data_IF_999416761571
#
_entry.id   IF_999416761571
#
_cell.length_a   1.000
_cell.length_b   1.000
_cell.length_c   1.000
_cell.angle_alpha   90.00
_cell.angle_beta   90.00
_cell.angle_gamma   90.00
#
_symmetry.space_group_name_H-M   'P 1'
#
loop_
_entity.id
_entity.type
_entity.pdbx_description
1 polymer ?
#
# COMPACT_ATOMS: atom_id res chain seq x y z
N UNK A 1 -5.22 25.32 -20.31
CA UNK A 1 -6.02 26.35 -21.07
C UNK A 1 -5.16 27.28 -21.64
N UNK A 2 -3.85 27.26 -21.34
CA UNK A 2 -2.77 28.14 -21.38
C UNK A 2 -2.11 27.95 -22.66
N UNK A 3 -2.25 26.28 -23.41
CA UNK A 3 -1.69 25.29 -24.24
C UNK A 3 -2.43 24.97 -25.07
N UNK A 4 -2.62 25.21 -26.82
CA UNK A 4 -3.59 24.65 -27.57
C UNK A 4 -2.67 24.12 -28.77
N UNK A 5 -1.13 24.69 -28.89
CA UNK A 5 -0.57 24.12 -29.79
C UNK A 5 1.15 23.43 -29.10
N UNK A 6 1.83 22.70 -29.83
CA UNK A 6 3.20 22.26 -29.71
C UNK A 6 4.15 23.68 -29.31
N UNK A 7 3.85 24.83 -30.37
CA UNK A 7 4.05 25.64 -30.26
C UNK A 7 4.10 26.97 -29.17
N UNK A 8 3.03 26.68 -28.09
CA UNK A 8 2.55 27.09 -27.16
C UNK A 8 3.44 26.26 -26.05
N UNK A 9 3.15 24.94 -26.27
CA UNK A 9 3.92 24.27 -25.02
C UNK A 9 5.40 25.25 -25.14
N UNK A 10 6.63 24.90 -26.05
CA UNK A 10 7.61 25.05 -26.10
C UNK A 10 8.01 26.51 -26.30
N UNK A 11 6.81 27.79 -25.49
CA UNK A 11 6.55 28.74 -26.01
C UNK A 11 6.87 29.04 -23.94
N UNK A 12 6.37 28.05 -23.82
CA UNK A 12 6.30 27.97 -21.97
C UNK A 12 7.22 26.93 -21.56
N UNK A 13 8.30 26.85 -22.20
CA UNK A 13 9.50 25.91 -21.90
C UNK A 13 9.53 24.22 -21.30
N UNK A 14 8.05 23.96 -21.81
CA UNK A 14 7.43 22.60 -22.27
C UNK A 14 7.75 21.40 -22.63
N UNK A 15 9.07 20.64 -22.47
CA UNK A 15 9.27 19.50 -23.25
C UNK A 15 9.29 18.06 -22.97
N UNK A 16 9.65 17.49 -24.21
CA UNK A 16 9.39 15.86 -23.88
C UNK A 16 10.05 15.41 -22.78
N UNK A 17 9.63 14.40 -21.95
CA UNK A 17 10.78 14.02 -20.74
C UNK A 17 10.02 15.06 -19.31
N UNK A 18 9.43 16.15 -19.46
CA UNK A 18 8.84 16.50 -18.61
C UNK A 18 7.34 16.36 -17.52
N UNK A 19 7.67 16.25 -16.24
CA UNK A 19 6.63 15.80 -15.35
C UNK A 19 5.16 16.60 -15.21
N UNK A 20 3.85 16.27 -15.28
CA UNK A 20 2.94 17.12 -14.75
C UNK A 20 2.02 16.43 -13.79
N UNK A 21 2.37 17.37 -13.11
CA UNK A 21 1.82 17.16 -11.74
C UNK A 21 -0.35 17.26 -11.56
N UNK A 22 -0.38 16.16 -11.73
CA UNK A 22 -2.34 16.35 -11.33
C UNK A 22 -2.20 16.88 -10.35
N UNK A 23 -3.47 17.71 -10.06
CA UNK A 23 -4.08 18.10 -8.57
C UNK A 23 -4.86 16.65 -8.00
N UNK A 24 -4.04 16.10 -6.89
CA UNK A 24 -4.87 15.30 -5.96
C UNK A 24 -6.24 14.92 -6.07
N UNK A 25 -7.14 16.26 -5.68
CA UNK A 25 -8.52 16.50 -5.44
C UNK A 25 -9.34 15.50 -4.31
N UNK A 26 -8.46 16.00 -3.37
CA UNK A 26 -8.74 15.02 -2.00
C UNK A 26 -9.99 15.88 -1.87
N UNK A 27 -11.14 14.60 -1.27
CA UNK A 27 -11.98 14.84 -0.77
C UNK A 27 -12.79 13.92 0.39
N UNK A 28 -12.83 13.95 1.48
CA UNK A 28 -13.19 13.01 2.61
C UNK A 28 -15.08 13.79 2.65
N UNK A 29 -15.89 12.40 2.98
CA UNK A 29 -17.24 12.52 2.70
C UNK A 29 -17.45 11.81 4.25
N UNK A 30 -18.87 12.52 4.17
CA UNK A 30 -18.98 12.98 5.92
C UNK A 30 -19.49 10.97 6.32
N UNK A 31 -19.66 10.21 5.29
CA UNK A 31 -20.32 8.86 5.35
C UNK A 31 -18.59 8.11 5.54
N UNK A 32 -17.50 8.69 5.45
CA UNK A 32 -16.08 7.75 5.82
C UNK A 32 -15.90 7.40 4.65
N UNK A 33 -16.14 7.80 3.41
CA UNK A 33 -15.34 7.60 1.84
C UNK A 33 -14.43 8.54 1.83
N UNK A 34 -12.94 8.92 1.29
CA UNK A 34 -12.03 9.11 0.84
C UNK A 34 -12.03 9.20 -1.01
N UNK A 35 -12.09 10.16 -1.17
CA UNK A 35 -11.86 10.15 -2.91
C UNK A 35 -10.26 11.01 -3.00
N UNK A 36 -9.35 10.50 -3.98
CA UNK A 36 -8.23 11.55 -4.22
C UNK A 36 -7.38 10.75 -4.72
N UNK A 37 -6.81 11.74 -5.70
CA UNK A 37 -5.58 10.85 -6.67
C UNK A 37 -4.53 10.18 -5.95
N UNK A 38 -3.23 9.12 -6.03
CA UNK A 38 -2.68 9.37 -5.25
C UNK A 38 -2.56 8.44 -3.88
N UNK A 39 -3.89 7.47 -3.62
CA UNK A 39 -4.35 7.20 -2.54
C UNK A 39 -3.16 5.75 -2.57
N UNK A 40 -3.22 4.48 -3.47
CA UNK A 40 -1.90 4.11 -4.11
C UNK A 40 -0.60 4.94 -4.05
N UNK A 41 0.29 4.72 -3.04
CA UNK A 41 0.43 4.46 -2.56
C UNK A 41 0.34 5.35 -1.05
N UNK A 42 -0.37 6.92 -0.91
CA UNK A 42 -0.18 7.71 0.30
C UNK A 42 -1.26 7.00 1.45
N UNK A 43 -1.80 6.34 1.25
CA UNK A 43 -3.21 5.47 2.00
C UNK A 43 -2.14 5.02 2.80
N UNK A 44 -1.63 4.16 2.29
CA UNK A 44 -0.62 3.06 3.69
C UNK A 44 0.23 3.84 4.13
N UNK A 45 1.02 4.94 3.27
CA UNK A 45 1.69 5.80 3.97
C UNK A 45 1.53 6.25 5.41
N UNK A 46 0.14 6.88 5.46
CA UNK A 46 -0.43 7.60 6.23
C UNK A 46 -1.04 6.46 7.30
N UNK A 47 -1.59 5.85 7.15
CA UNK A 47 -1.24 4.45 8.46
C UNK A 47 -0.30 4.16 8.80
N UNK A 48 0.88 4.31 8.35
CA UNK A 48 2.07 3.38 8.84
C UNK A 48 2.79 5.18 9.91
N UNK A 49 2.62 6.26 9.37
CA UNK A 49 2.71 7.60 9.82
C UNK A 49 2.01 7.41 11.08
N UNK A 50 0.58 6.86 11.07
CA UNK A 50 -0.10 6.81 12.30
C UNK A 50 0.26 5.80 13.04
N UNK A 51 0.73 4.79 13.14
CA UNK A 51 1.52 3.92 13.51
C UNK A 51 2.93 4.20 14.56
N UNK A 52 3.47 4.79 13.83
CA UNK A 52 4.56 5.73 14.36
C UNK A 52 3.92 6.63 15.33
N UNK A 53 3.41 7.62 14.93
CA UNK A 53 2.51 8.61 15.83
C UNK A 53 2.21 8.02 17.39
N UNK A 54 1.20 6.73 17.22
CA UNK A 54 0.76 5.93 18.21
C UNK A 54 1.98 5.92 19.36
N UNK A 55 2.95 4.71 18.59
CA UNK A 55 3.84 3.94 19.02
C UNK A 55 4.88 5.26 20.11
N UNK A 56 5.04 6.22 19.51
CA UNK A 56 5.66 7.05 20.06
C UNK A 56 5.33 7.55 21.56
N UNK A 57 3.26 8.35 21.15
CA UNK A 57 2.73 8.79 22.01
C UNK A 57 2.24 7.82 23.50
N UNK A 58 2.28 6.47 23.00
CA UNK A 58 2.06 5.23 24.05
C UNK A 58 3.28 4.78 24.48
N UNK A 59 4.63 5.00 24.26
CA UNK A 59 5.52 4.58 24.65
C UNK A 59 5.80 2.58 24.80
N UNK A 60 5.14 2.59 23.55
CA UNK A 60 5.22 0.99 23.04
C UNK A 60 5.67 0.85 21.99
N UNK A 61 6.00 -0.32 22.06
CA UNK A 61 7.88 -0.71 20.88
C UNK A 61 7.01 -2.58 20.30
N UNK A 62 7.56 -2.65 18.69
CA UNK A 62 7.47 -3.78 18.17
C UNK A 62 8.37 -4.82 19.27
N UNK A 63 8.03 -6.06 19.11
CA UNK A 63 8.74 -7.32 20.19
C UNK A 63 10.30 -7.38 19.43
N UNK A 64 10.57 -7.07 18.16
CA UNK A 64 11.36 -7.35 17.12
C UNK A 64 11.88 -5.92 16.58
N UNK A 65 13.33 -6.11 16.13
CA UNK A 65 13.88 -4.72 15.34
C UNK A 65 13.17 -4.54 14.02
N UNK A 66 12.27 -3.55 14.11
CA UNK A 66 11.38 -3.35 13.03
C UNK A 66 11.84 -1.84 12.32
N UNK A 67 12.23 -2.07 10.80
CA UNK A 67 12.19 -0.77 10.33
C UNK A 67 11.10 -0.52 9.40
N UNK A 68 10.58 1.28 9.56
CA UNK A 68 9.56 1.50 8.58
C UNK A 68 10.43 1.87 7.47
N UNK A 69 9.72 1.84 6.65
CA UNK A 69 11.10 1.72 5.21
C UNK A 69 10.10 2.57 4.42
N UNK A 70 9.73 4.00 3.64
CA UNK A 70 9.04 4.90 2.50
C UNK A 70 9.90 4.48 1.29
N UNK A 71 9.10 3.70 0.34
CA UNK A 71 9.92 3.86 -1.27
C UNK A 71 9.59 4.93 -2.29
N UNK A 72 10.41 5.10 -2.57
CA UNK A 72 10.15 6.29 -3.77
C UNK A 72 9.85 6.09 -5.29
N UNK A 73 10.64 4.59 -5.96
CA UNK A 73 10.73 4.34 -6.95
C UNK A 73 9.70 3.04 -7.06
N UNK A 74 8.60 2.68 -6.25
CA UNK A 74 8.05 1.59 -5.99
C UNK A 74 7.23 1.15 -7.59
N UNK A 75 6.31 2.74 -7.69
CA UNK A 75 5.65 2.72 -9.30
C UNK A 75 6.07 2.29 -10.64
N UNK A 76 7.74 2.31 -10.29
CA UNK A 76 8.54 2.21 -11.51
C UNK A 76 9.14 1.08 -11.14
N UNK A 77 8.63 0.38 -10.51
CA UNK A 77 9.02 -1.57 -10.22
C UNK A 77 10.75 -1.56 -9.69
N UNK A 78 11.04 -0.35 -9.01
CA UNK A 78 12.48 -0.97 -7.73
C UNK A 78 13.19 -0.13 -6.79
N UNK A 79 11.78 0.09 -5.98
CA UNK A 79 11.65 0.71 -4.99
C UNK A 79 12.39 0.06 -3.95
N UNK A 80 12.29 -1.25 -3.63
CA UNK A 80 12.66 -2.30 -3.05
C UNK A 80 13.91 -3.14 -3.90
N UNK A 81 14.61 -2.51 -4.21
CA UNK A 81 15.60 -3.64 -5.08
C UNK A 81 16.89 -3.45 -4.01
N UNK A 82 17.37 -3.34 -2.84
CA UNK A 82 18.66 -3.06 -2.35
C UNK A 82 18.16 -3.82 -0.53
N UNK A 83 16.89 -4.40 -0.05
CA UNK A 83 16.69 -4.78 0.62
C UNK A 83 17.19 -6.25 1.10
N UNK A 84 17.86 -6.03 1.89
CA UNK A 84 18.73 -7.47 2.14
C UNK A 84 18.66 -7.43 3.86
N UNK A 85 19.12 -8.27 4.57
CA UNK A 85 19.10 -8.86 5.62
C UNK A 85 17.53 -8.74 6.63
N UNK A 86 16.63 -9.00 6.08
CA UNK A 86 15.45 -8.72 6.95
C UNK A 86 15.26 -10.18 6.89
N UNK A 87 14.50 -10.72 8.13
CA UNK A 87 14.15 -12.01 8.10
C UNK A 87 12.83 -12.03 7.00
N UNK A 88 11.92 -11.20 7.68
CA UNK A 88 10.49 -10.62 6.83
C UNK A 88 10.39 -9.13 6.34
N UNK A 89 9.42 -9.37 5.18
CA UNK A 89 9.49 -7.87 4.76
C UNK A 89 7.57 -8.00 4.42
N UNK A 90 7.32 -7.42 5.16
CA UNK A 90 5.60 -7.02 5.35
C UNK A 90 5.32 -5.05 4.22
N UNK A 91 5.08 -5.56 2.90
CA UNK A 91 4.74 -4.85 2.38
C UNK A 91 3.45 -4.54 2.61
N UNK A 92 2.93 -2.86 3.08
CA UNK A 92 2.07 -2.37 2.90
C UNK A 92 1.55 -1.36 1.90
N UNK A 93 0.94 -1.94 1.18
CA UNK A 93 0.45 -1.39 -0.25
C UNK A 93 -1.07 -1.03 -0.38
N UNK A 94 -1.67 -0.80 -1.26
CA UNK A 94 -2.97 -0.58 -1.54
C UNK A 94 -3.44 -2.24 -1.76
N UNK A 95 -4.74 -2.41 -1.41
CA UNK A 95 -5.52 -3.74 -1.58
C UNK A 95 -6.56 -3.27 -2.81
N UNK A 96 -5.86 -3.86 -4.13
CA UNK A 96 -7.05 -4.10 -5.31
C UNK A 96 -8.38 -4.41 -5.24
N UNK A 97 -9.44 -3.41 -5.57
CA UNK A 97 -10.89 -3.40 -5.59
C UNK A 97 -11.39 -3.47 -7.23
N UNK A 98 -12.16 -4.36 -7.37
CA UNK A 98 -12.63 -4.44 -9.00
C UNK A 98 -13.55 -5.98 -8.84
N UNK A 99 -13.59 -6.72 -10.07
CA UNK A 99 -14.44 -7.45 -10.72
C UNK A 99 -13.80 -8.74 -10.48
N UNK A 100 -13.85 -9.62 -9.75
CA UNK A 100 -13.43 -11.08 -9.56
C UNK A 100 -12.69 -10.88 -8.54
N UNK A 101 -12.92 -10.01 -7.59
CA UNK A 101 -11.52 -9.47 -6.23
C UNK A 101 -12.43 -9.42 -5.33
N UNK A 102 -12.82 -10.17 -4.05
CA UNK A 102 -12.95 -10.00 -2.85
C UNK A 102 -13.24 -9.04 -2.09
N UNK A 103 -12.00 -8.12 -2.30
CA UNK A 103 -11.92 -6.82 -1.25
C UNK A 103 -12.42 -5.51 -1.48
N UNK A 104 -13.49 -5.28 -0.60
CA UNK A 104 -13.76 -3.34 -0.69
C UNK A 104 -13.24 -2.25 -0.24
N UNK A 105 -13.93 -1.63 -0.38
CA UNK A 105 -12.88 -0.43 0.24
C UNK A 105 -13.31 0.04 1.35
N UNK A 106 -14.03 -0.97 2.51
CA UNK A 106 -13.88 -1.17 3.66
C UNK A 106 -13.04 -1.74 4.54
N UNK A 107 -12.11 -2.55 3.83
CA UNK A 107 -11.56 -3.97 4.15
C UNK A 107 -9.86 -3.65 4.29
N UNK A 108 -9.39 -4.24 4.58
CA UNK A 108 -7.95 -4.75 4.52
C UNK A 108 -7.86 -5.83 3.48
N UNK A 109 -6.78 -5.80 2.30
CA UNK A 109 -6.95 -6.82 1.39
C UNK A 109 -5.22 -7.44 2.25
N UNK A 110 -5.43 -8.60 2.16
CA UNK A 110 -4.58 -9.90 2.30
C UNK A 110 -4.10 -10.77 1.09
N UNK A 111 -3.12 -10.01 0.22
CA UNK A 111 -2.59 -10.55 -0.98
C UNK A 111 -2.38 -12.27 -0.94
N UNK A 112 -2.05 -12.88 -1.34
CA UNK A 112 -2.09 -14.20 -0.96
C UNK A 112 -1.14 -14.61 -2.39
N UNK A 113 -1.15 -13.51 -3.92
CA UNK A 113 -0.65 -13.87 -4.72
C UNK A 113 -0.74 -12.89 -5.39
N UNK A 114 0.55 -11.85 -5.88
CA UNK A 114 0.40 -11.48 -7.11
C UNK A 114 1.41 -11.52 -8.74
N UNK A 115 1.17 -11.21 -9.68
CA UNK A 115 1.41 -11.76 -11.06
C UNK A 115 3.07 -11.97 -11.18
N UNK A 116 4.35 -11.90 -10.12
CA UNK A 116 5.54 -12.07 -9.80
C UNK A 116 5.47 -13.67 -9.01
N UNK A 117 4.35 -13.88 -8.35
CA UNK A 117 4.13 -15.19 -7.72
C UNK A 117 3.76 -15.37 -6.45
N UNK A 118 3.43 -16.39 -5.70
CA UNK A 118 2.90 -16.61 -4.32
C UNK A 118 3.96 -16.12 -3.34
N UNK A 119 2.98 -15.28 -2.26
CA UNK A 119 3.95 -14.58 -0.92
C UNK A 119 3.74 -16.12 0.07
N UNK A 120 5.00 -15.11 0.96
CA UNK A 120 4.89 -16.43 1.93
C UNK A 120 3.74 -17.31 2.83
N UNK A 121 3.55 -18.59 2.45
CA UNK A 121 2.44 -19.05 3.10
C UNK A 121 2.09 -19.21 4.29
N UNK A 122 3.18 -18.79 5.34
CA UNK A 122 3.24 -18.68 6.97
C UNK A 122 2.65 -17.26 7.32
N UNK A 123 3.77 -16.82 6.98
CA UNK A 123 3.29 -15.17 6.86
C UNK A 123 2.08 -14.58 6.42
N UNK A 124 1.80 -14.89 5.53
CA UNK A 124 -0.04 -14.37 5.02
C UNK A 124 -1.37 -15.44 5.64
N UNK A 125 -0.49 -16.48 6.55
CA UNK A 125 -1.43 -17.52 7.18
C UNK A 125 -1.35 -17.10 8.53
N UNK A 126 -0.73 -16.43 8.90
CA UNK A 126 -0.56 -15.38 10.15
C UNK A 126 -1.51 -14.50 10.45
N UNK A 127 -0.76 -13.78 9.31
CA UNK A 127 -1.81 -11.88 8.79
C UNK A 127 -3.55 -12.46 8.74
N UNK A 128 -3.78 -13.74 8.33
CA UNK A 128 -5.16 -14.01 7.98
C UNK A 128 -5.68 -14.69 9.68
N UNK A 129 -4.79 -15.39 10.54
CA UNK A 129 -4.90 -15.72 12.05
C UNK A 129 -5.00 -14.46 12.65
N UNK A 130 -4.57 -13.34 12.63
CA UNK A 130 -4.53 -12.02 13.41
C UNK A 130 -5.64 -11.48 12.93
N UNK A 131 -5.96 -11.38 11.57
CA UNK A 131 -7.53 -10.68 11.46
C UNK A 131 -8.64 -11.08 11.41
N UNK A 132 -8.79 -12.24 11.57
CA UNK A 132 -9.66 -13.54 12.22
C UNK A 132 -10.04 -13.52 13.60
N UNK A 133 -8.91 -13.72 14.28
CA UNK A 133 -9.07 -13.36 15.83
C UNK A 133 -9.47 -12.07 16.18
N UNK A 134 -9.15 -10.93 15.76
CA UNK A 134 -9.28 -10.05 16.14
C UNK A 134 -10.43 -9.05 15.73
N UNK A 135 -11.28 -9.88 14.58
CA UNK A 135 -12.87 -9.63 13.83
C UNK A 135 -12.40 -8.48 12.90
N UNK A 136 -11.20 -8.10 12.42
CA UNK A 136 -10.84 -7.30 11.78
C UNK A 136 -11.97 -6.72 10.44
N UNK A 137 -12.10 -6.22 9.80
CA UNK A 137 -13.16 -6.30 8.52
C UNK A 137 -11.82 -6.91 7.34
N UNK A 138 -11.51 -7.89 6.85
CA UNK A 138 -10.52 -8.20 5.64
C UNK A 138 -11.02 -9.06 4.44
N UNK A 139 -10.28 -9.24 3.02
CA UNK A 139 -10.71 -10.12 2.45
C UNK A 139 -8.86 -10.48 2.02
N UNK A 140 -9.40 -11.74 1.18
CA UNK A 140 -7.96 -12.46 0.62
C UNK A 140 -8.17 -12.63 -0.84
N UNK A 141 -7.14 -12.12 -1.53
CA UNK A 141 -7.51 -12.16 -2.92
C UNK A 141 -6.45 -11.89 -3.72
N UNK A 142 -6.05 -12.44 -5.09
CA UNK A 142 -5.02 -12.89 -5.87
C UNK A 142 -4.99 -12.02 -6.82
N UNK A 143 -4.09 -11.37 -7.09
CA UNK A 143 -3.76 -9.93 -7.97
C UNK A 143 -3.30 -10.20 -9.26
N UNK A 144 -3.71 -10.55 -10.34
CA UNK A 144 -3.31 -11.15 -11.48
C UNK A 144 -2.63 -9.97 -12.24
N UNK A 145 -2.87 -8.68 -12.36
CA UNK A 145 -2.40 -7.52 -12.64
C UNK A 145 -1.56 -6.40 -11.83
N UNK A 146 -1.07 -6.72 -10.82
CA UNK A 146 -0.58 -5.92 -9.71
C UNK A 146 0.54 -7.18 -9.20
N UNK A 147 1.80 -5.79 -8.61
CA UNK A 147 3.01 -6.45 -8.07
C UNK A 147 3.16 -5.49 -6.75
N UNK A 148 4.53 -5.59 -6.28
CA UNK A 148 4.44 -4.63 -5.00
C UNK A 148 6.19 -4.66 -4.86
N UNK A 149 6.60 -4.06 -3.91
CA UNK A 149 7.83 -3.93 -3.35
C UNK A 149 8.62 -5.13 -2.95
N UNK A 150 7.41 -5.49 -2.23
CA UNK A 150 8.00 -7.14 -2.00
C UNK A 150 8.29 -8.35 -2.91
N UNK A 151 7.45 -8.29 -3.95
CA UNK A 151 7.83 -9.00 -5.24
C UNK A 151 9.64 -8.08 -5.85
N UNK A 152 9.26 -7.13 -5.77
CA UNK A 152 10.54 -6.49 -6.47
C UNK A 152 11.48 -7.09 -5.50
N UNK A 153 11.61 -6.74 -4.34
CA UNK A 153 13.23 -7.46 -3.60
C UNK A 153 13.31 -9.21 -3.69
N UNK A 154 12.44 -9.53 -4.05
CA UNK A 154 12.09 -11.08 -4.54
C UNK A 154 13.12 -11.47 -5.29
N UNK A 155 12.55 -10.56 -6.28
CA UNK A 155 13.23 -10.63 -7.68
C UNK A 155 14.90 -9.94 -7.71
N UNK A 156 15.11 -9.31 -7.11
CA UNK A 156 16.40 -8.59 -7.05
C UNK A 156 17.52 -9.68 -6.41
N UNK A 157 16.69 -10.70 -5.48
CA UNK A 157 17.82 -11.67 -5.40
C UNK A 157 17.61 -11.72 -3.36
N UNK A 158 16.96 -10.77 -2.60
CA UNK A 158 17.05 -10.85 -1.54
C UNK A 158 15.81 -12.30 -0.82
N UNK A 159 17.21 -12.29 0.22
CA UNK A 159 16.46 -14.17 0.46
C UNK A 159 15.46 -13.71 2.30
N UNK A 160 14.22 -13.41 1.81
CA UNK A 160 13.09 -12.92 2.17
C UNK A 160 12.24 -13.63 2.72
N UNK A 161 11.07 -13.76 3.76
CA UNK A 161 9.69 -14.10 3.58
C UNK A 161 8.86 -13.04 3.77
N UNK A 162 7.39 -12.87 2.25
CA UNK A 162 7.34 -11.55 2.25
C UNK A 162 5.92 -11.68 2.02
N UNK A 163 4.75 -10.88 2.88
CA UNK A 163 4.05 -10.80 2.44
C UNK A 163 3.24 -9.20 1.70
N UNK A 164 2.14 -9.16 1.50
CA UNK A 164 1.49 -7.72 1.13
C UNK A 164 -0.12 -7.73 1.65
N UNK A 165 -0.16 -6.71 2.35
CA UNK A 165 -1.46 -6.42 2.58
C UNK A 165 -1.44 -4.20 2.26
N UNK A 166 -3.15 -4.36 2.75
CA UNK A 166 -3.30 -2.87 2.44
C UNK A 166 -4.43 -2.55 2.64
N UNK A 167 -5.10 -1.12 2.12
CA UNK A 167 -6.28 -1.50 2.60
C UNK A 167 -6.79 -1.12 1.22
N UNK A 168 -8.47 -1.49 0.64
CA UNK A 168 -8.95 -1.67 -0.44
C UNK A 168 -8.87 -0.18 -1.10
N UNK A 169 -8.30 -0.25 -1.90
CA UNK A 169 -8.34 1.20 -3.03
C UNK A 169 -9.31 0.84 -4.10
N UNK A 170 -10.24 1.03 -4.51
CA UNK A 170 -10.62 1.42 -5.71
C UNK A 170 -10.25 2.13 -6.99
N UNK A 171 -10.08 2.15 -8.37
CA UNK A 171 -9.32 2.92 -9.58
C UNK A 171 -8.27 3.10 -9.37
N UNK A 172 -7.07 2.23 -8.56
CA UNK A 172 -5.84 2.96 -8.36
C UNK A 172 -5.27 3.56 -9.88
N UNK A 173 -4.36 3.94 -9.41
CA UNK A 173 -3.96 4.85 -10.85
C UNK A 173 -4.75 6.04 -11.25
N UNK A 174 -5.94 6.11 -11.15
CA UNK A 174 -7.24 7.27 -11.21
C UNK A 174 -7.41 7.71 -10.28
N UNK A 175 -8.65 8.18 -10.81
CA UNK A 175 -9.37 9.28 -9.50
C UNK A 175 -9.83 8.11 -8.50
N UNK A 176 -8.77 7.72 -7.56
CA UNK A 176 -9.41 6.57 -6.77
C UNK A 176 -10.14 6.78 -5.58
N UNK A 177 -10.75 5.41 -4.60
CA UNK A 177 -11.99 5.91 -3.42
C UNK A 177 -11.34 4.63 -2.96
N UNK A 178 -11.23 5.06 -1.38
CA UNK A 178 -11.12 3.99 -0.13
C UNK A 178 -11.91 4.78 1.10
N UNK A 179 -12.19 3.54 2.03
CA UNK A 179 -12.64 4.25 3.44
C UNK A 179 -11.81 4.03 4.69
N UNK A 180 -12.17 4.85 5.39
CA UNK A 180 -11.49 5.42 6.77
C UNK A 180 -11.62 3.34 7.66
N UNK A 181 -12.90 2.88 7.34
CA UNK A 181 -12.88 1.42 7.98
C UNK A 181 -11.75 0.69 7.30
N UNK A 182 -11.34 0.94 5.99
CA UNK A 182 -9.95 -0.17 5.74
C UNK A 182 -8.83 0.64 5.86
N UNK A 183 -8.53 2.08 6.12
CA UNK A 183 -7.47 2.51 6.78
C UNK A 183 -7.12 1.89 8.63
N UNK A 184 -8.37 1.72 9.42
CA UNK A 184 -8.58 1.55 10.38
C UNK A 184 -8.24 0.27 10.70
N UNK A 185 -8.59 -0.86 9.47
CA UNK A 185 -8.21 -2.24 9.79
C UNK A 185 -7.03 -2.91 9.30
N UNK A 186 -6.22 -1.96 8.33
CA UNK A 186 -5.00 -2.31 7.74
C UNK A 186 -3.85 -1.14 9.13
N UNK A 187 -3.80 -0.39 9.78
CA UNK A 187 -3.63 0.14 10.45
C UNK A 187 -3.31 -1.14 11.87
N UNK A 188 -4.58 -1.39 12.14
CA UNK A 188 -4.64 -2.38 13.53
C UNK A 188 -4.29 -3.88 13.40
N UNK A 189 -4.18 -4.06 11.92
CA UNK A 189 -3.81 -5.62 11.18
C UNK A 189 -2.27 -5.41 11.37
N UNK A 190 -1.23 -4.01 11.26
CA UNK A 190 0.10 -4.11 11.07
C UNK A 190 0.26 -3.64 12.38
N UNK A 191 -0.15 -3.56 13.36
CA UNK A 191 -0.29 -3.05 14.52
C UNK A 191 -0.08 -4.56 15.61
N UNK A 192 -0.54 -5.34 15.34
CA UNK A 192 -1.24 -6.87 16.11
C UNK A 192 0.06 -7.61 15.38
N UNK A 193 0.50 -7.22 13.75
CA UNK A 193 1.58 -8.10 13.05
C UNK A 193 2.81 -8.01 13.91
N UNK A 194 2.93 -6.57 14.07
CA UNK A 194 4.31 -6.06 14.57
C UNK A 194 4.56 -6.19 16.54
N UNK A 195 3.25 -6.97 16.82
CA UNK A 195 2.78 -7.62 18.22
C UNK A 195 3.40 -6.51 19.49
N UNK A 196 2.80 -4.93 19.21
CA UNK A 196 2.98 -3.98 19.97
C UNK A 196 2.79 -3.75 21.27
N UNK A 197 3.99 -3.93 22.23
CA UNK A 197 3.66 -3.63 23.62
C UNK A 197 4.25 -2.87 24.72
#
# INVERSE_FOLDING_TARGET
EAVHSPEDAAALGIMTGDYLCLDPKTVVTDSGYIKSRFLDDKASAACLMALLRHMVQQEIYPQYATDIIFTVHEEVGHGAAAFAGYNELLCVDMGCVGEDLACTERQVSICAKDTSGPYDYEMTGRLIGLATQHQLPFAVDIYPHYSSDASVALSAGCDTRCALIGPGVHASHGMERTHIDALMATLRLIALYAALG
#
